data_IF_446797792563
#
_entry.id   IF_446797792563
#
_cell.length_a   1.000
_cell.length_b   1.000
_cell.length_c   1.000
_cell.angle_alpha   90.00
_cell.angle_beta   90.00
_cell.angle_gamma   90.00
#
_symmetry.space_group_name_H-M   'P 1'
#
loop_
_entity.id
_entity.type
_entity.pdbx_description
1 polymer ?
#
# COMPACT_ATOMS: atom_id res chain seq x y z
N UNK A 1 1.20 -27.93 -15.14
CA UNK A 1 -0.11 -27.40 -15.64
C UNK A 1 0.91 -26.94 -17.42
N UNK A 2 -0.45 -27.15 -18.26
CA UNK A 2 -0.73 -26.44 -19.51
C UNK A 2 -0.54 -25.14 -19.52
N UNK A 3 -0.92 -24.56 -20.64
CA UNK A 3 -1.19 -22.75 -20.35
C UNK A 3 -2.53 -22.89 -20.61
N UNK A 4 -3.64 -23.71 -20.93
CA UNK A 4 -4.91 -23.54 -20.82
C UNK A 4 -5.41 -24.04 -19.57
N UNK A 5 -4.49 -24.91 -18.60
CA UNK A 5 -5.18 -25.01 -17.42
C UNK A 5 -4.50 -23.83 -15.98
N UNK A 6 -3.50 -23.41 -16.31
CA UNK A 6 -2.96 -22.20 -15.90
C UNK A 6 -3.72 -20.62 -16.01
N UNK A 7 -4.35 -20.81 -17.15
CA UNK A 7 -5.20 -19.80 -17.51
C UNK A 7 -6.78 -19.93 -16.55
N UNK A 8 -6.88 -21.72 -16.47
CA UNK A 8 -8.38 -21.33 -15.71
C UNK A 8 -7.83 -21.41 -14.16
N UNK A 9 -7.09 -22.24 -13.76
CA UNK A 9 -6.39 -21.62 -12.35
C UNK A 9 -6.05 -20.03 -12.04
N UNK A 10 -5.90 -19.59 -12.97
CA UNK A 10 -5.67 -18.05 -12.04
C UNK A 10 -6.64 -16.92 -12.68
N UNK A 11 -7.34 -17.44 -13.79
CA UNK A 11 -8.28 -16.85 -14.23
C UNK A 11 -7.66 -15.22 -15.55
N UNK A 12 -6.17 -15.42 -15.72
CA UNK A 12 -5.58 -14.90 -16.83
C UNK A 12 -6.19 -15.43 -18.29
N UNK A 13 -6.40 -14.82 -19.14
CA UNK A 13 -6.61 -15.05 -20.33
C UNK A 13 -5.36 -15.74 -20.98
N UNK A 14 -5.68 -16.67 -21.67
CA UNK A 14 -4.08 -17.19 -22.35
C UNK A 14 -3.85 -16.23 -23.26
N UNK A 15 -4.10 -15.35 -24.19
CA UNK A 15 -3.47 -14.13 -24.51
C UNK A 15 -2.72 -13.53 -23.99
N UNK A 16 -3.27 -13.20 -23.18
CA UNK A 16 -2.65 -11.93 -21.97
C UNK A 16 -1.47 -12.78 -20.82
N UNK A 17 -1.63 -14.02 -20.80
CA UNK A 17 -0.57 -15.09 -20.53
C UNK A 17 0.63 -14.99 -21.05
N UNK A 18 0.96 -15.40 -22.75
CA UNK A 18 1.57 -15.02 -23.70
C UNK A 18 2.27 -13.90 -23.82
N UNK A 19 1.38 -12.96 -23.75
CA UNK A 19 1.75 -11.30 -23.66
C UNK A 19 2.89 -11.07 -22.60
N UNK A 20 2.23 -11.51 -21.08
CA UNK A 20 3.07 -11.26 -20.15
C UNK A 20 4.47 -12.47 -20.41
N UNK A 21 4.58 -13.30 -20.93
CA UNK A 21 5.88 -14.00 -21.32
C UNK A 21 6.63 -12.96 -22.29
N UNK A 22 6.18 -12.68 -23.03
CA UNK A 22 6.79 -11.46 -24.49
C UNK A 22 7.18 -10.59 -23.42
N UNK A 23 6.81 -10.10 -22.76
CA UNK A 23 7.36 -8.78 -21.84
C UNK A 23 8.34 -8.87 -20.87
N UNK A 24 8.30 -10.14 -20.89
CA UNK A 24 9.45 -10.56 -19.40
C UNK A 24 8.22 -10.56 -18.09
N UNK A 25 7.61 -10.16 -17.89
CA UNK A 25 6.55 -10.01 -16.63
C UNK A 25 6.38 -11.75 -15.92
N UNK A 26 6.04 -12.73 -16.89
CA UNK A 26 6.57 -14.06 -16.52
C UNK A 26 7.20 -14.55 -17.00
N UNK A 27 7.74 -16.19 -16.53
CA UNK A 27 8.80 -16.44 -17.04
C UNK A 27 7.94 -17.30 -17.71
N UNK A 28 9.31 -17.50 -19.12
CA UNK A 28 8.80 -18.54 -20.36
C UNK A 28 8.63 -20.41 -19.70
N UNK A 29 7.64 -20.85 -19.99
CA UNK A 29 7.20 -22.51 -19.37
C UNK A 29 8.90 -23.19 -19.98
N UNK A 30 8.75 -24.54 -19.25
CA UNK A 30 9.70 -25.43 -19.96
C UNK A 30 9.06 -25.78 -21.25
N UNK A 31 9.68 -26.01 -21.95
CA UNK A 31 9.54 -26.82 -23.13
C UNK A 31 9.29 -28.09 -22.58
N UNK A 32 8.07 -28.75 -23.74
CA UNK A 32 8.12 -30.28 -23.26
C UNK A 32 7.73 -30.64 -24.76
N UNK A 33 7.52 -29.88 -25.38
CA UNK A 33 7.63 -30.07 -27.57
C UNK A 33 7.66 -29.17 -27.95
N UNK A 34 7.61 -29.05 -29.19
CA UNK A 34 8.02 -27.83 -30.30
C UNK A 34 6.94 -26.91 -30.25
N UNK A 35 5.82 -27.71 -29.47
CA UNK A 35 4.38 -26.54 -29.49
C UNK A 35 3.66 -26.37 -27.98
N UNK A 36 4.35 -27.32 -27.20
CA UNK A 36 3.84 -27.07 -25.97
C UNK A 36 4.99 -26.78 -24.57
N UNK A 37 4.12 -26.15 -23.81
CA UNK A 37 5.11 -25.89 -22.93
C UNK A 37 4.93 -26.07 -21.83
N UNK A 38 5.22 -26.74 -20.21
CA UNK A 38 4.69 -26.72 -18.87
C UNK A 38 5.15 -25.83 -18.32
N UNK A 39 4.11 -25.17 -17.58
CA UNK A 39 4.06 -24.20 -16.48
C UNK A 39 4.27 -25.13 -15.08
N UNK A 40 4.60 -24.07 -13.64
CA UNK A 40 4.18 -24.58 -12.85
C UNK A 40 3.81 -23.55 -11.75
N UNK A 41 3.44 -24.38 -10.26
CA UNK A 41 2.84 -23.55 -9.15
C UNK A 41 3.62 -21.72 -9.38
N UNK A 42 4.84 -21.61 -9.47
CA UNK A 42 5.26 -20.78 -9.23
C UNK A 42 4.79 -19.66 -10.20
N UNK A 43 4.94 -19.72 -11.66
CA UNK A 43 4.06 -19.60 -13.03
C UNK A 43 2.56 -18.65 -12.11
N UNK A 44 1.82 -19.62 -11.40
CA UNK A 44 0.89 -19.15 -10.78
C UNK A 44 0.50 -18.38 -10.09
N UNK A 45 1.76 -18.40 -9.00
CA UNK A 45 1.67 -17.16 -7.83
C UNK A 45 2.32 -16.08 -8.43
N UNK A 46 3.07 -15.82 -9.69
CA UNK A 46 2.95 -14.78 -10.29
C UNK A 46 2.05 -14.38 -11.14
N UNK A 47 1.30 -14.82 -11.45
CA UNK A 47 0.11 -14.21 -11.98
C UNK A 47 -0.87 -13.84 -11.36
N UNK A 48 -0.81 -14.38 -10.00
CA UNK A 48 -1.80 -13.53 -9.12
C UNK A 48 -0.90 -12.36 -8.63
N UNK A 49 0.10 -12.27 -8.03
CA UNK A 49 0.62 -11.36 -7.88
C UNK A 49 0.73 -9.83 -8.93
N UNK A 50 1.28 -10.26 -10.19
CA UNK A 50 0.64 -9.27 -11.21
C UNK A 50 -0.62 -9.04 -11.42
N UNK A 51 -1.82 -9.73 -11.17
CA UNK A 51 -2.93 -9.70 -11.11
C UNK A 51 -3.19 -8.50 -9.88
N UNK A 52 -3.21 -9.06 -8.46
CA UNK A 52 -3.58 -8.05 -7.59
C UNK A 52 -2.29 -6.03 -7.98
N UNK A 53 -1.01 -6.32 -7.87
CA UNK A 53 -0.64 -4.94 -8.52
C UNK A 53 -1.52 -4.15 -9.15
N UNK A 54 -1.61 -4.87 -10.66
CA UNK A 54 -2.81 -4.44 -11.59
C UNK A 54 -4.07 -3.81 -11.27
N UNK A 55 -4.79 -4.93 -10.45
CA UNK A 55 -6.30 -4.63 -10.68
C UNK A 55 -6.45 -3.63 -9.28
N UNK A 56 -5.67 -4.01 -7.99
CA UNK A 56 -5.86 -3.19 -7.03
C UNK A 56 -5.18 -2.58 -6.80
N UNK A 57 -3.82 -2.29 -6.99
CA UNK A 57 -2.83 -1.39 -7.04
C UNK A 57 -2.96 0.35 -8.21
N UNK A 58 -3.42 -0.49 -9.27
CA UNK A 58 -3.58 0.26 -10.52
C UNK A 58 -2.36 0.61 -11.00
N UNK A 59 -1.17 0.01 -10.52
CA UNK A 59 -0.30 -0.06 -11.19
C UNK A 59 -0.01 0.31 -12.29
N UNK A 60 0.39 1.04 -13.58
CA UNK A 60 0.92 0.51 -14.94
C UNK A 60 1.95 -0.59 -15.42
N UNK A 61 1.27 -1.14 -16.15
CA UNK A 61 2.72 -2.45 -16.77
C UNK A 61 3.69 -2.07 -16.75
N UNK A 62 4.22 -0.93 -16.65
CA UNK A 62 6.01 -0.94 -16.57
C UNK A 62 6.63 -0.40 -15.00
N UNK A 63 5.40 -0.41 -14.05
CA UNK A 63 5.86 -0.31 -13.05
C UNK A 63 5.62 -1.39 -12.32
N UNK A 64 4.41 -2.25 -12.85
CA UNK A 64 4.60 -4.12 -12.41
C UNK A 64 5.83 -4.87 -12.94
N UNK A 65 6.67 -4.07 -13.68
CA UNK A 65 7.67 -5.21 -14.41
C UNK A 65 8.68 -4.39 -13.55
N UNK A 66 8.70 -3.27 -12.92
CA UNK A 66 9.98 -2.98 -11.87
C UNK A 66 10.12 -3.60 -10.58
N UNK A 67 8.44 -3.71 -9.77
CA UNK A 67 8.33 -4.55 -8.69
C UNK A 67 8.62 -6.22 -9.38
N UNK A 68 8.29 -6.41 -10.33
CA UNK A 68 8.54 -7.96 -10.18
C UNK A 68 10.29 -7.74 -10.17
N UNK A 69 10.81 -7.12 -11.10
CA UNK A 69 12.44 -7.43 -11.30
C UNK A 69 13.27 -7.18 -9.94
N UNK A 70 12.54 -6.03 -8.78
CA UNK A 70 13.07 -6.14 -7.47
C UNK A 70 12.94 -7.29 -6.41
N UNK A 71 12.07 -8.24 -7.01
CA UNK A 71 11.57 -9.28 -6.49
C UNK A 71 12.51 -10.76 -7.20
N UNK A 72 12.66 -10.74 -8.09
CA UNK A 72 13.42 -11.64 -8.94
C UNK A 72 15.04 -11.51 -8.59
N UNK A 73 15.36 -10.27 -8.10
CA UNK A 73 16.80 -10.18 -7.61
C UNK A 73 17.04 -11.27 -6.02
N UNK A 74 17.07 -12.34 -6.23
CA UNK A 74 17.35 -13.03 -5.11
C UNK A 74 18.32 -13.04 -4.21
N UNK A 75 19.49 -11.88 -4.67
CA UNK A 75 20.61 -11.98 -3.60
C UNK A 75 20.21 -10.43 -2.95
N UNK A 76 18.97 -9.55 -2.95
CA UNK A 76 18.58 -8.60 -2.42
C UNK A 76 17.89 -8.90 -0.84
N UNK A 77 18.42 -8.51 0.38
CA UNK A 77 17.53 -8.55 1.25
C UNK A 77 16.25 -8.21 1.21
N UNK A 78 14.88 -8.94 2.40
CA UNK A 78 13.57 -8.50 1.99
C UNK A 78 13.07 -7.33 1.95
N UNK A 79 13.92 -6.37 3.43
CA UNK A 79 13.47 -5.16 3.22
C UNK A 79 13.79 -4.10 2.07
N UNK A 80 14.97 -4.48 1.24
CA UNK A 80 15.01 -3.28 0.08
C UNK A 80 14.13 -3.61 -0.69
N UNK A 81 13.56 -4.58 -0.77
CA UNK A 81 12.27 -5.09 -1.81
C UNK A 81 11.19 -4.64 -1.49
N UNK A 82 10.92 -4.44 -0.21
CA UNK A 82 9.56 -3.91 0.12
C UNK A 82 9.87 -1.99 -0.04
N UNK A 83 11.10 -1.82 0.15
CA UNK A 83 10.88 -0.63 -0.10
C UNK A 83 11.09 -0.02 -1.44
N UNK A 84 11.59 -1.04 -2.30
CA UNK A 84 11.24 -0.83 -3.76
C UNK A 84 9.90 -0.86 -4.12
N UNK A 85 8.91 -1.72 -3.84
CA UNK A 85 7.46 -1.66 -3.84
C UNK A 85 6.78 -1.02 -3.29
N UNK A 86 7.39 -0.48 -2.10
CA UNK A 86 6.98 0.79 -1.31
C UNK A 86 7.09 2.38 -2.39
N UNK A 87 8.48 2.50 -2.42
CA UNK A 87 8.33 3.42 -3.68
C UNK A 87 7.71 3.76 -4.74
N UNK A 88 7.44 2.33 -5.38
CA UNK A 88 6.98 2.29 -6.59
C UNK A 88 5.33 2.95 -6.64
N UNK A 89 4.53 2.59 -5.36
CA UNK A 89 3.43 2.84 -5.72
C UNK A 89 3.10 4.07 -4.39
N UNK A 90 3.51 4.54 -4.02
CA UNK A 90 3.52 5.71 -3.28
C UNK A 90 3.09 7.14 -4.14
N UNK A 91 2.13 7.57 -4.05
CA UNK A 91 1.43 8.46 -4.97
C UNK A 91 2.23 9.58 -5.81
N UNK A 92 2.28 9.42 -6.79
CA UNK A 92 2.87 10.93 -7.83
C UNK A 92 2.10 11.66 -7.59
N UNK A 93 2.27 13.05 -6.88
CA UNK A 93 2.06 13.91 -6.44
C UNK A 93 2.30 14.82 -7.57
N UNK A 94 1.52 15.62 -8.83
CA UNK A 94 2.48 16.28 -10.00
C UNK A 94 3.23 17.17 -9.11
N UNK A 95 4.77 17.61 -9.26
CA UNK A 95 5.04 18.73 -8.38
C UNK A 95 5.25 19.71 -9.43
N UNK A 96 4.52 20.93 -8.83
CA UNK A 96 4.92 22.25 -8.85
C UNK A 96 5.95 22.60 -9.00
N UNK A 97 6.41 24.15 -9.80
CA UNK A 97 7.87 24.70 -9.26
C UNK A 97 8.17 24.31 -8.11
N UNK A 98 9.93 24.94 -7.90
CA UNK A 98 10.19 25.04 -6.43
C UNK A 98 9.27 25.47 -5.52
N UNK A 99 8.82 25.01 -4.16
CA UNK A 99 7.64 25.30 -3.00
C UNK A 99 8.39 25.69 -1.99
N UNK A 100 8.89 26.50 -1.75
CA UNK A 100 9.20 26.69 -0.29
C UNK A 100 8.37 25.99 1.03
N UNK A 101 6.96 25.88 0.74
CA UNK A 101 6.44 25.10 2.08
C UNK A 101 6.56 23.65 1.66
N UNK A 102 7.29 22.91 0.41
CA UNK A 102 7.66 21.51 0.31
C UNK A 102 8.57 21.38 0.49
N UNK A 103 9.61 22.27 0.53
CA UNK A 103 11.19 22.23 0.86
C UNK A 103 11.68 22.00 2.65
N UNK A 104 10.30 23.00 3.26
CA UNK A 104 10.11 23.32 4.30
C UNK A 104 9.61 21.50 5.40
N UNK A 105 8.38 21.23 4.30
CA UNK A 105 7.98 19.93 4.61
C UNK A 105 8.86 18.58 4.47
N UNK A 106 9.65 19.02 3.39
CA UNK A 106 10.87 17.91 3.09
C UNK A 106 11.36 17.59 4.53
N UNK A 107 12.33 18.91 5.07
CA UNK A 107 12.64 19.15 6.33
C UNK A 107 11.96 18.53 7.26
N UNK A 108 10.82 19.00 8.12
CA UNK A 108 9.88 18.05 8.53
C UNK A 108 9.76 16.69 8.91
N UNK A 109 9.61 16.27 7.78
CA UNK A 109 9.52 14.58 7.32
C UNK A 109 10.80 13.96 7.48
N UNK A 110 11.86 14.01 7.34
CA UNK A 110 13.24 14.18 7.66
C UNK A 110 13.86 13.79 9.20
N UNK A 111 13.05 14.72 9.34
CA UNK A 111 13.42 14.81 11.07
C UNK A 111 12.64 13.57 11.56
N UNK A 112 11.10 13.48 11.11
CA UNK A 112 10.46 12.44 11.60
C UNK A 112 10.88 11.26 11.54
N UNK A 113 11.44 10.85 10.06
CA UNK A 113 12.08 9.71 9.97
C UNK A 113 13.80 9.46 10.76
N UNK A 114 14.07 10.74 11.05
CA UNK A 114 15.04 10.38 11.88
C UNK A 114 14.96 10.09 13.48
N UNK A 115 13.87 10.84 14.13
CA UNK A 115 13.74 10.47 15.77
C UNK A 115 12.80 9.44 15.43
N UNK A 116 12.11 8.92 14.57
CA UNK A 116 11.48 7.67 14.66
C UNK A 116 12.93 6.45 14.26
N UNK A 117 14.01 6.44 14.41
CA UNK A 117 14.81 5.72 13.51
C UNK A 117 14.23 4.72 12.43
N UNK A 118 13.39 5.30 11.21
CA UNK A 118 12.82 4.57 10.70
C UNK A 118 14.36 4.48 9.29
N UNK A 119 14.54 3.69 8.69
CA UNK A 119 15.70 3.07 7.82
C UNK A 119 14.73 3.02 6.41
N UNK A 120 14.99 4.52 5.87
CA UNK A 120 14.44 5.21 4.55
C UNK A 120 15.36 5.47 3.60
N UNK A 121 15.45 5.73 2.77
CA UNK A 121 16.27 6.20 1.25
C UNK A 121 16.17 8.14 1.37
N UNK A 122 16.93 8.54 1.45
CA UNK A 122 17.02 10.28 1.62
C UNK A 122 15.86 10.22 0.30
N UNK A 123 15.97 9.75 -0.91
CA UNK A 123 15.03 10.20 -1.72
C UNK A 123 14.03 9.10 -2.04
N UNK A 124 13.31 9.07 -1.03
CA UNK A 124 11.86 7.95 -1.07
C UNK A 124 11.02 8.10 -1.53
N UNK A 125 10.64 7.64 -2.84
CA UNK A 125 9.09 8.22 -2.85
C UNK A 125 8.13 8.47 -1.75
N UNK A 126 8.09 7.55 -0.82
CA UNK A 126 6.84 7.99 -0.03
C UNK A 126 7.62 8.71 1.37
N UNK A 127 8.76 9.23 1.17
CA UNK A 127 8.99 10.59 2.35
C UNK A 127 8.28 12.06 1.27
N UNK A 128 8.54 12.07 0.05
CA UNK A 128 8.55 13.17 -1.02
C UNK A 128 6.96 12.74 -0.91
N UNK A 129 6.19 11.75 -0.97
CA UNK A 129 4.62 12.09 -1.14
C UNK A 129 3.58 12.85 0.05
N UNK A 130 4.85 12.14 1.75
CA UNK A 130 4.59 12.80 2.38
C UNK A 130 4.79 13.98 2.72
N UNK A 131 5.69 14.64 2.40
CA UNK A 131 6.06 16.21 1.88
C UNK A 131 5.14 16.98 1.17
N UNK A 132 4.92 16.21 -0.02
CA UNK A 132 4.06 16.90 -0.62
C UNK A 132 2.26 17.09 -0.23
N UNK A 133 1.90 16.13 0.38
CA UNK A 133 0.89 16.02 1.30
C UNK A 133 0.48 17.13 2.41
N UNK A 134 1.91 17.32 3.32
CA UNK A 134 1.84 18.21 4.26
C UNK A 134 1.60 19.32 3.97
N UNK A 135 2.83 19.59 2.49
CA UNK A 135 2.80 21.17 2.01
C UNK A 135 1.62 21.58 1.12
N UNK A 136 0.63 20.65 0.83
CA UNK A 136 -1.00 20.55 0.63
C UNK A 136 -1.54 21.03 1.69
N UNK A 137 -1.73 20.73 3.03
CA UNK A 137 -2.52 20.91 4.48
C UNK A 137 -1.93 22.57 4.68
N UNK A 138 -1.02 23.16 4.45
CA UNK A 138 -0.14 23.97 4.92
C UNK A 138 -1.19 25.13 4.08
N UNK A 139 -1.19 25.18 3.32
CA UNK A 139 -1.52 25.84 1.61
C UNK A 139 -2.93 26.13 2.21
N UNK A 140 -3.93 24.56 2.39
CA UNK A 140 -5.01 24.68 3.01
C UNK A 140 -5.20 25.50 4.46
N UNK A 141 -4.12 26.36 4.89
CA UNK A 141 -4.62 26.71 6.52
C UNK A 141 -4.18 25.58 7.72
N UNK A 142 -3.97 24.67 7.34
CA UNK A 142 -3.76 23.22 7.98
C UNK A 142 -2.70 22.86 8.43
N UNK A 143 -1.54 24.08 9.05
CA UNK A 143 -0.06 23.94 9.05
C UNK A 143 -0.11 22.77 10.37
N UNK A 144 -1.07 23.41 11.16
CA UNK A 144 -0.79 22.56 12.83
C UNK A 144 -1.47 21.08 12.52
N UNK A 145 -1.56 20.26 11.60
CA UNK A 145 -1.81 19.25 11.45
C UNK A 145 -0.36 18.34 11.78
N UNK A 146 0.58 19.04 11.74
CA UNK A 146 2.17 18.00 12.44
C UNK A 146 1.75 17.54 14.18
N UNK A 147 0.75 18.14 15.04
CA UNK A 147 0.42 17.46 16.28
C UNK A 147 -0.20 16.12 16.20
N UNK A 148 -0.81 15.83 14.86
CA UNK A 148 -1.56 14.53 14.57
C UNK A 148 -0.46 13.43 13.65
N UNK A 149 0.76 14.17 13.69
CA UNK A 149 1.91 13.24 12.75
C UNK A 149 1.88 12.07 13.33
N UNK A 150 2.40 12.26 14.87
CA UNK A 150 3.09 11.17 15.64
C UNK A 150 1.87 9.94 16.11
N UNK A 151 0.55 10.45 16.03
CA UNK A 151 -0.29 9.55 16.19
C UNK A 151 -0.68 8.81 14.95
N UNK A 152 -0.25 9.41 13.94
CA UNK A 152 -0.36 8.96 12.51
C UNK A 152 0.39 8.02 12.19
N UNK A 153 1.74 8.47 12.69
CA UNK A 153 3.47 7.34 12.94
C UNK A 153 3.30 6.00 13.88
N UNK A 154 2.46 6.12 14.97
CA UNK A 154 2.16 5.35 15.58
C UNK A 154 1.10 4.25 15.18
N UNK A 155 -0.03 5.04 14.24
CA UNK A 155 -0.65 3.85 13.72
C UNK A 155 -0.08 3.16 12.43
N UNK A 156 0.80 3.70 11.83
CA UNK A 156 1.63 2.87 10.35
C UNK A 156 2.29 2.28 11.17
N UNK A 157 3.10 2.18 12.35
CA UNK A 157 4.27 1.27 12.55
C UNK A 157 3.27 0.11 13.07
N UNK A 158 2.36 -0.09 13.79
CA UNK A 158 1.58 -1.17 14.35
C UNK A 158 0.90 -1.91 12.87
N UNK A 159 0.21 -0.99 12.03
CA UNK A 159 0.10 -1.75 10.54
C UNK A 159 1.34 -2.44 9.91
N UNK A 160 2.37 -1.72 9.93
CA UNK A 160 3.55 -2.06 9.61
C UNK A 160 4.33 -3.54 9.69
N UNK A 161 4.04 -3.72 11.70
CA UNK A 161 4.09 -4.48 12.34
C UNK A 161 3.23 -5.91 11.66
N UNK A 162 2.52 -5.47 12.20
CA UNK A 162 1.26 -6.73 11.86
C UNK A 162 1.31 -7.11 10.26
N UNK A 163 1.49 -6.29 9.12
CA UNK A 163 1.54 -7.41 7.88
C UNK A 163 2.86 -7.87 7.88
N UNK A 164 3.91 -6.96 8.28
CA UNK A 164 5.80 -7.57 8.68
C UNK A 164 5.27 -9.90 9.02
N UNK A 165 4.52 -9.14 10.36
CA UNK A 165 4.67 -10.44 11.04
C UNK A 165 3.43 -11.57 10.47
N UNK A 166 2.70 -10.85 9.71
CA UNK A 166 1.05 -11.93 8.58
C UNK A 166 2.43 -12.31 7.60
N UNK A 167 3.33 -11.75 6.55
CA UNK A 167 4.35 -12.27 5.91
C UNK A 167 4.95 -13.40 6.51
N UNK A 168 6.08 -13.03 7.71
CA UNK A 168 6.75 -13.97 8.09
C UNK A 168 6.37 -15.47 8.43
N UNK A 169 5.09 -15.36 8.96
CA UNK A 169 4.06 -16.76 9.57
C UNK A 169 4.57 -17.67 7.85
N UNK A 170 3.93 -16.86 6.94
CA UNK A 170 3.82 -17.44 5.39
C UNK A 170 5.03 -17.98 4.67
N UNK A 171 5.89 -17.13 4.83
CA UNK A 171 6.61 -17.23 3.94
C UNK A 171 8.01 -18.30 4.26
N UNK A 172 7.82 -19.18 3.48
CA UNK A 172 8.72 -20.16 3.30
C UNK A 172 9.96 -19.53 2.09
N UNK A 173 11.05 -19.75 1.41
CA UNK A 173 11.75 -19.56 0.40
C UNK A 173 11.06 -19.05 -0.50
N UNK A 174 9.57 -18.43 -0.57
CA UNK A 174 8.79 -17.96 -1.82
C UNK A 174 8.42 -16.65 -0.87
N UNK A 175 8.78 -16.33 0.17
CA UNK A 175 7.95 -15.03 0.99
C UNK A 175 8.31 -13.29 0.66
N UNK A 176 9.07 -13.47 -0.44
CA UNK A 176 9.37 -12.06 -0.83
C UNK A 176 8.16 -11.57 -1.82
N UNK A 177 7.70 -12.75 -2.39
CA UNK A 177 6.52 -11.86 -3.29
C UNK A 177 5.15 -11.55 -2.56
N UNK A 178 4.80 -12.96 -1.52
CA UNK A 178 3.54 -12.44 -0.47
C UNK A 178 4.21 -11.04 0.37
N UNK A 179 5.44 -10.66 0.84
CA UNK A 179 5.92 -9.67 1.21
C UNK A 179 5.53 -8.43 0.58
N UNK A 180 6.17 -8.15 -0.57
CA UNK A 180 5.76 -7.24 -1.49
C UNK A 180 4.05 -7.31 -1.48
N UNK A 181 3.24 -8.26 -2.08
CA UNK A 181 1.92 -7.50 -2.39
C UNK A 181 1.21 -6.96 -0.88
N UNK A 182 1.31 -7.64 -0.03
CA UNK A 182 0.65 -7.49 1.37
C UNK A 182 1.35 -6.04 2.09
N UNK A 183 2.99 -5.84 2.01
CA UNK A 183 3.30 -4.42 2.05
C UNK A 183 3.28 -3.76 1.52
N UNK A 184 2.36 -3.80 0.73
CA UNK A 184 2.34 -2.92 -1.13
C UNK A 184 1.03 -2.32 -1.33
N UNK A 185 0.38 -2.91 -2.50
CA UNK A 185 -0.77 -2.27 -2.96
C UNK A 185 -1.93 -2.95 -2.34
N UNK A 186 -1.72 -4.14 -1.33
CA UNK A 186 -2.92 -4.83 -1.08
C UNK A 186 -3.22 -4.43 0.54
N UNK A 187 -2.05 -3.73 1.26
CA UNK A 187 -1.96 -2.86 2.38
C UNK A 187 -2.44 -1.58 2.81
N UNK A 188 -1.99 -1.17 1.42
CA UNK A 188 -2.73 0.38 1.00
C UNK A 188 -4.24 0.58 0.82
N UNK A 189 -4.69 -0.48 0.62
CA UNK A 189 -6.17 -0.60 0.37
C UNK A 189 -6.87 -0.91 1.28
N UNK A 190 -6.15 -1.81 2.01
CA UNK A 190 -6.98 -2.17 3.00
C UNK A 190 -7.17 -0.74 4.32
N UNK A 191 -5.88 -0.32 4.32
CA UNK A 191 -5.73 0.63 5.43
C UNK A 191 -6.24 1.86 5.03
N UNK A 192 -6.39 1.95 4.18
CA UNK A 192 -7.26 3.57 3.73
C UNK A 192 -8.56 3.07 3.32
N UNK A 193 -9.15 1.97 3.23
CA UNK A 193 -10.39 2.07 3.82
C UNK A 193 -11.26 1.51 5.01
N UNK A 194 -10.49 0.93 6.28
CA UNK A 194 -10.52 0.59 7.29
C UNK A 194 -10.27 1.89 7.60
N UNK A 195 -9.24 3.12 7.45
CA UNK A 195 -9.73 4.47 7.77
C UNK A 195 -10.46 5.26 7.50
N UNK A 196 -11.17 4.96 6.30
CA UNK A 196 -12.62 5.95 6.01
C UNK A 196 -13.35 5.11 6.73
N UNK A 197 -13.90 3.67 6.96
CA UNK A 197 -14.61 3.58 7.63
C UNK A 197 -15.12 3.88 9.09
N UNK A 198 -13.55 3.48 9.89
CA UNK A 198 -13.21 4.18 11.03
C UNK A 198 -13.71 5.80 11.46
N UNK A 199 -13.80 6.71 10.37
CA UNK A 199 -13.62 7.80 9.95
C UNK A 199 -15.52 8.02 10.31
N UNK A 200 -15.97 6.94 9.27
CA UNK A 200 -17.69 7.30 9.23
C UNK A 200 -18.20 6.71 10.58
N UNK A 201 -17.81 5.97 11.37
CA UNK A 201 -18.31 5.69 12.65
C UNK A 201 -17.78 6.39 13.79
N UNK A 202 -16.43 7.25 13.70
CA UNK A 202 -16.49 8.33 14.73
C UNK A 202 -17.10 9.47 14.44
N UNK A 203 -17.27 9.52 13.49
CA UNK A 203 -18.00 10.81 13.07
C UNK A 203 -19.54 10.88 13.40
N UNK A 204 -20.16 9.20 12.69
CA UNK A 204 -21.22 8.76 13.52
C UNK A 204 -21.70 9.11 15.06
N UNK A 205 -20.79 8.71 15.73
CA UNK A 205 -20.63 8.70 16.95
C UNK A 205 -20.97 10.50 17.60
N UNK A 206 -19.90 11.18 17.14
CA UNK A 206 -19.46 12.68 17.45
C UNK A 206 -21.02 13.45 16.64
N UNK A 207 -21.76 13.04 15.46
CA UNK A 207 -22.99 14.02 15.31
C UNK A 207 -24.06 13.04 15.94
N UNK A 208 -24.60 12.09 16.01
CA UNK A 208 -25.44 11.22 16.63
C UNK A 208 -25.36 11.52 18.38
N UNK A 209 -24.56 11.04 18.76
CA UNK A 209 -24.48 11.58 20.09
C UNK A 209 -24.15 12.66 21.26
N UNK A 210 -23.38 13.57 20.13
CA UNK A 210 -23.26 15.19 20.36
C UNK A 210 -24.66 16.06 20.32
N UNK A 211 -25.31 15.43 19.91
CA UNK A 211 -26.90 16.30 19.95
C UNK A 211 -27.75 15.49 20.43
N UNK A 212 -27.45 14.10 21.24
CA UNK A 212 -28.60 14.27 22.20
C UNK A 212 -28.23 14.41 23.71
N UNK A 213 -27.60 15.34 23.64
CA UNK A 213 -27.28 15.95 24.77
C UNK A 213 -28.31 16.88 25.91
N UNK A 214 -29.05 17.97 24.66
CA UNK A 214 -29.35 18.92 25.23
C UNK A 214 -30.60 19.03 25.85
N UNK A 215 -31.83 17.38 25.30
CA UNK A 215 -32.96 17.54 25.44
C UNK A 215 -33.19 16.83 26.39
N UNK A 216 -32.58 16.49 27.70
CA UNK A 216 -33.33 15.76 28.91
C UNK A 216 -32.54 16.73 30.21
N UNK A 217 -33.00 17.63 30.26
CA UNK A 217 -33.12 18.83 31.90
C UNK A 217 -34.21 19.55 31.79
N UNK A 218 -35.38 19.17 31.57
CA UNK A 218 -36.58 20.10 31.82
C UNK A 218 -38.47 18.87 31.97
N UNK A 219 -37.79 18.56 32.56
CA UNK A 219 -39.27 18.23 33.34
C UNK A 219 -39.52 17.16 34.51
N UNK A 220 -38.93 17.58 35.41
CA UNK A 220 -39.03 16.80 36.78
C UNK A 220 -39.33 18.26 37.18
N UNK A 221 -40.84 18.66 37.67
CA UNK A 221 -41.60 20.00 38.56
C UNK A 221 -42.58 18.89 38.89
N UNK A 222 -42.29 18.20 40.25
CA UNK A 222 -43.30 18.58 41.53
C UNK A 222 -44.53 17.89 41.03
N UNK A 223 -45.34 16.94 41.82
CA UNK A 223 -46.84 17.16 42.42
C UNK A 223 -46.54 17.80 43.74
N UNK A 224 -48.26 18.41 43.11
CA UNK A 224 -48.59 19.21 44.73
C UNK A 224 -49.90 19.04 44.81
N UNK A 225 -50.77 18.46 45.54
CA UNK A 225 -52.55 18.99 45.56
C UNK A 225 -52.75 17.62 45.46
#
# INVERSE_FOLDING_TARGET
>A
MRIGELSRRTGVPVPTITYYVREGLLPAGRQTSPSQAAYDEAHERRLRLIRALLEIGGLEVAAVADVLAAVDDGGRPVHSVLGVAADLIAPRYAGGEADAERDAARVRVRELIARRGWLVEDDSRAADALATALAALERAGHGDFDQVLDTYADAAEKVARADLAYVARRAGRDGVVESAVVGTVLGDALLASLRRLAHADGSAWAYVNGQGGVARSAGAGEPRG
#
